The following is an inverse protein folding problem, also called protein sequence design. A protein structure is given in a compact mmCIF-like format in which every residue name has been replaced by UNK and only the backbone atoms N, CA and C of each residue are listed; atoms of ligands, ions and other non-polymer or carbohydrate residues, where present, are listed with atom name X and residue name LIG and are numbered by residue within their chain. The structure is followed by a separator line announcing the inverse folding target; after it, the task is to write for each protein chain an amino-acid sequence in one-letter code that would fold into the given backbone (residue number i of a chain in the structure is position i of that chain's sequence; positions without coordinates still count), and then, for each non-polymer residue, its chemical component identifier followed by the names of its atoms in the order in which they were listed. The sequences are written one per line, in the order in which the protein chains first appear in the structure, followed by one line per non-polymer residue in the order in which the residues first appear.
data_IF_958631955873
#
_entry.id   IF_958631955873
#
_cell.length_a   1.000
_cell.length_b   1.000
_cell.length_c   1.000
_cell.angle_alpha   90.00
_cell.angle_beta   90.00
_cell.angle_gamma   90.00
#
_symmetry.space_group_name_H-M   'P 1'
#
loop_
_entity.id
_entity.type
_entity.pdbx_description
1 polymer ?
#
# COMPACT_ATOMS: atom_id res chain seq x y z
N UNK A 1 10.11 -7.01 27.21
CA UNK A 1 9.30 -6.14 26.33
C UNK A 1 9.24 -7.08 24.91
N UNK A 2 8.24 -7.05 24.02
CA UNK A 2 7.61 -7.74 22.90
C UNK A 2 7.99 -6.92 21.89
N UNK A 3 8.54 -6.80 20.90
CA UNK A 3 8.69 -6.31 19.71
C UNK A 3 8.43 -6.99 18.22
N UNK A 4 8.06 -8.44 18.77
CA UNK A 4 8.05 -9.27 17.30
C UNK A 4 6.51 -8.48 17.30
N UNK A 5 5.95 -9.03 15.30
CA UNK A 5 4.58 -8.77 14.88
C UNK A 5 4.23 -9.65 15.42
N UNK A 6 2.51 -9.08 15.00
CA UNK A 6 1.73 -10.54 15.81
C UNK A 6 1.29 -10.85 14.21
N UNK A 7 0.94 -11.81 14.00
CA UNK A 7 -0.03 -12.62 12.74
C UNK A 7 -0.60 -11.75 11.90
N UNK A 8 -1.53 -11.11 12.35
CA UNK A 8 -2.24 -10.18 11.53
C UNK A 8 -0.95 -8.78 11.13
N UNK A 9 -0.38 -8.70 11.82
CA UNK A 9 0.33 -7.18 11.78
C UNK A 9 1.18 -7.76 10.26
N UNK A 10 1.65 -9.23 10.69
CA UNK A 10 2.56 -9.83 9.70
C UNK A 10 1.92 -10.04 8.05
N UNK A 11 0.59 -10.62 8.04
CA UNK A 11 -0.55 -10.86 7.37
C UNK A 11 -0.66 -9.40 6.59
N UNK A 12 -1.02 -8.12 7.16
CA UNK A 12 -0.86 -7.09 6.69
C UNK A 12 0.42 -6.24 5.85
N UNK A 13 1.81 -6.43 6.87
CA UNK A 13 2.90 -6.25 5.86
C UNK A 13 3.34 -6.76 4.82
N UNK A 14 2.65 -8.02 4.74
CA UNK A 14 2.69 -8.87 3.40
C UNK A 14 1.41 -8.26 2.04
N UNK A 15 0.07 -8.06 2.65
CA UNK A 15 -0.43 -7.09 1.74
C UNK A 15 -0.17 -6.17 1.27
N UNK A 16 0.19 -5.30 2.10
CA UNK A 16 0.81 -3.80 1.98
C UNK A 16 2.29 -4.07 0.64
N UNK A 17 3.35 -5.16 0.81
CA UNK A 17 4.25 -5.40 0.01
C UNK A 17 3.92 -5.56 -1.22
N UNK A 18 2.98 -6.53 -1.11
CA UNK A 18 2.58 -7.31 -2.27
C UNK A 18 1.62 -6.19 -3.88
N UNK A 19 1.03 -5.45 -2.84
CA UNK A 19 0.22 -4.45 -3.27
C UNK A 19 1.23 -3.32 -4.09
N UNK A 20 2.57 -2.78 -3.31
CA UNK A 20 3.03 -1.65 -3.96
C UNK A 20 4.14 -2.38 -4.75
N UNK A 21 4.67 -3.16 -4.79
CA UNK A 21 5.49 -3.85 -5.62
C UNK A 21 4.74 -4.34 -7.36
N UNK A 22 3.26 -4.57 -6.74
CA UNK A 22 2.37 -4.34 -8.30
C UNK A 22 2.28 -3.07 -8.96
N UNK A 23 1.95 -2.45 -7.90
CA UNK A 23 0.75 -1.14 -8.50
C UNK A 23 1.57 0.08 -8.19
N UNK A 24 2.54 0.41 -7.58
CA UNK A 24 3.00 1.42 -7.10
C UNK A 24 4.78 1.50 -7.87
N UNK A 25 5.19 0.58 -7.45
CA UNK A 25 6.64 0.48 -7.78
C UNK A 25 6.27 0.55 -9.53
N UNK A 26 5.90 -0.21 -10.34
CA UNK A 26 6.18 0.04 -12.06
C UNK A 26 5.77 1.39 -12.52
N UNK A 27 5.16 2.34 -11.95
CA UNK A 27 4.99 3.59 -12.08
C UNK A 27 5.59 4.78 -11.04
N UNK A 28 6.68 4.61 -10.10
CA UNK A 28 7.35 5.17 -8.89
C UNK A 28 8.08 6.47 -9.96
N UNK A 29 8.68 6.06 -11.14
CA UNK A 29 9.57 6.83 -11.79
C UNK A 29 8.44 7.75 -12.60
N UNK A 30 7.85 7.22 -13.60
CA UNK A 30 6.76 8.15 -14.27
C UNK A 30 6.32 8.82 -13.51
N UNK A 31 5.74 8.58 -12.11
CA UNK A 31 5.11 9.93 -11.30
C UNK A 31 6.00 11.29 -10.81
N UNK A 32 6.85 10.19 -10.36
CA UNK A 32 7.71 11.24 -10.10
C UNK A 32 8.56 12.62 -11.24
N UNK A 33 9.14 11.84 -12.32
CA UNK A 33 9.24 13.09 -13.36
C UNK A 33 8.58 14.06 -14.16
N UNK A 34 6.90 13.27 -13.99
CA UNK A 34 5.24 14.06 -14.40
C UNK A 34 4.69 14.75 -13.43
N UNK A 35 5.60 14.37 -11.61
CA UNK A 35 4.56 15.19 -11.07
C UNK A 35 3.13 14.72 -10.89
N UNK A 36 2.89 13.99 -11.57
CA UNK A 36 1.15 13.55 -11.72
C UNK A 36 0.79 12.14 -10.80
N UNK A 37 0.06 12.10 -9.79
CA UNK A 37 -0.53 11.60 -8.81
C UNK A 37 -1.36 9.96 -9.87
N UNK A 38 -1.05 8.87 -8.91
CA UNK A 38 -1.01 7.73 -9.43
C UNK A 38 -2.65 7.48 -8.96
N UNK A 39 -3.19 7.85 -9.18
CA UNK A 39 -4.77 7.48 -8.72
C UNK A 39 -5.55 6.63 -9.26
N UNK A 40 -5.36 5.92 -10.14
CA UNK A 40 -4.75 4.88 -10.41
C UNK A 40 -4.69 3.26 -9.20
N UNK A 41 -3.52 3.36 -8.71
CA UNK A 41 -3.12 2.86 -7.58
C UNK A 41 -3.96 3.26 -6.57
N UNK A 42 -3.88 4.39 -6.42
CA UNK A 42 -4.87 4.79 -4.87
C UNK A 42 -6.42 4.42 -5.07
N UNK A 43 -7.25 4.57 -6.24
CA UNK A 43 -8.31 3.51 -6.37
C UNK A 43 -8.41 2.45 -6.24
N UNK A 44 -7.37 0.96 -6.16
CA UNK A 44 -7.46 -0.35 -5.58
C UNK A 44 -7.01 -0.55 -4.58
N UNK A 45 -6.03 0.78 -3.77
CA UNK A 45 -6.42 0.90 -2.72
C UNK A 45 -7.52 1.08 -1.46
N UNK A 46 -8.49 1.41 -1.94
CA UNK A 46 -10.00 1.43 -1.13
C UNK A 46 -10.37 0.24 -0.75
N UNK A 47 -10.93 -0.46 -2.02
CA UNK A 47 -11.48 -1.83 -1.73
C UNK A 47 -10.24 -2.54 -0.77
N UNK A 48 -9.51 -2.64 -0.79
CA UNK A 48 -8.04 -3.76 0.23
C UNK A 48 -8.21 -3.05 1.92
N UNK A 49 -8.52 -1.65 1.99
CA UNK A 49 -8.99 -0.96 3.27
C UNK A 49 -7.86 -0.45 3.81
N UNK A 50 -6.99 -0.25 2.67
CA UNK A 50 -5.55 0.35 3.38
C UNK A 50 -5.73 2.20 2.93
N UNK A 51 -6.57 2.81 3.11
CA UNK A 51 -6.93 4.38 3.05
C UNK A 51 -8.09 4.13 4.33
N UNK A 52 -8.00 3.77 5.13
CA UNK A 52 -9.22 3.59 6.12
C UNK A 52 -9.03 2.92 7.31
N UNK A 53 -8.01 2.32 7.23
CA UNK A 53 -7.69 0.90 8.42
C UNK A 53 -7.71 1.62 9.91
N UNK A 54 -7.91 2.54 10.26
CA UNK A 54 -8.12 3.07 11.48
C UNK A 54 -9.60 3.70 11.67
N UNK A 55 -10.47 3.59 10.41
CA UNK A 55 -11.71 4.64 10.93
C UNK A 55 -12.68 3.61 11.20
N UNK A 56 -13.50 3.67 12.24
CA UNK A 56 -14.71 3.01 12.13
C UNK A 56 -15.87 2.02 11.83
#
# INVERSE_FOLDING_TARGET
MDFDLNQEQRFWQKTVHDFVAREVQPKAHDVDVTSEFNWEATRKMGPLGMLGLNIP
#
